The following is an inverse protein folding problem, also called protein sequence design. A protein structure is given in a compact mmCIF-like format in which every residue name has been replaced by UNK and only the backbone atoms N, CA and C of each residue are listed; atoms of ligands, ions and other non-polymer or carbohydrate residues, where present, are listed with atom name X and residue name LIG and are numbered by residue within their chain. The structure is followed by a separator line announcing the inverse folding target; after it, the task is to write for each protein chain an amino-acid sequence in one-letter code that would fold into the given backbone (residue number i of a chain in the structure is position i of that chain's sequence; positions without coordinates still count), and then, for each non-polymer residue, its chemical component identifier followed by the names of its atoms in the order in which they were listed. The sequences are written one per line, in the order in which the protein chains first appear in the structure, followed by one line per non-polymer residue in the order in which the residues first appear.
data_IF_357613288913
#
_entry.id   IF_357613288913
#
_cell.length_a   1.000
_cell.length_b   1.000
_cell.length_c   1.000
_cell.angle_alpha   90.00
_cell.angle_beta   90.00
_cell.angle_gamma   90.00
#
_symmetry.space_group_name_H-M   'P 1'
#
loop_
_entity.id
_entity.type
_entity.pdbx_description
1 polymer ?
#
# COMPACT_ATOMS: atom_id res chain seq x y z
N UNK A 1 11.40 -4.71 26.28
CA UNK A 1 11.63 -4.30 24.98
C UNK A 1 12.79 -4.48 24.39
N UNK A 2 13.24 -4.50 23.26
CA UNK A 2 14.72 -3.76 22.93
C UNK A 2 14.83 -2.68 22.46
N UNK A 3 16.04 -1.90 23.21
CA UNK A 3 16.22 -0.31 22.98
C UNK A 3 16.40 0.06 21.57
N UNK A 4 16.61 1.59 21.37
CA UNK A 4 16.57 1.80 20.14
C UNK A 4 18.27 1.46 19.57
N UNK A 5 19.13 1.61 20.73
CA UNK A 5 20.77 1.13 20.05
C UNK A 5 21.09 -0.47 20.00
N UNK A 6 20.27 -1.50 20.85
CA UNK A 6 19.86 -2.70 20.58
C UNK A 6 19.79 -3.24 18.82
N UNK A 7 18.31 -2.24 18.51
CA UNK A 7 18.13 -2.42 16.74
C UNK A 7 19.09 -1.67 15.93
N UNK A 8 19.53 -0.87 16.38
CA UNK A 8 20.94 -0.35 15.56
C UNK A 8 21.91 -0.80 15.58
N UNK A 9 22.00 -1.80 16.48
CA UNK A 9 23.18 -2.54 16.60
C UNK A 9 23.11 -4.07 15.84
N UNK A 10 21.80 -4.85 15.96
CA UNK A 10 21.52 -5.97 15.02
C UNK A 10 21.13 -5.52 13.82
N UNK A 11 20.60 -4.34 13.27
CA UNK A 11 20.27 -3.44 12.05
C UNK A 11 21.68 -3.75 11.26
N UNK A 12 23.14 -2.91 11.65
CA UNK A 12 24.37 -3.11 11.66
C UNK A 12 24.86 -4.43 10.99
N UNK A 13 24.76 -5.58 11.84
CA UNK A 13 25.14 -6.65 12.16
C UNK A 13 24.71 -7.12 10.18
N UNK A 14 23.12 -7.26 10.29
CA UNK A 14 22.57 -7.96 9.29
C UNK A 14 22.96 -7.26 8.11
N UNK A 15 22.91 -5.92 7.63
CA UNK A 15 23.40 -5.42 6.86
C UNK A 15 25.45 -6.02 6.29
N UNK A 16 26.05 -6.14 7.47
CA UNK A 16 27.31 -6.35 7.20
C UNK A 16 27.30 -8.23 6.66
N UNK A 17 26.42 -8.69 7.05
CA UNK A 17 26.16 -10.52 6.57
C UNK A 17 25.62 -10.20 5.51
N UNK A 18 24.30 -9.43 5.09
CA UNK A 18 24.02 -9.47 3.56
C UNK A 18 24.84 -9.25 2.57
N UNK A 19 26.30 -7.96 3.00
CA UNK A 19 26.81 -7.67 2.24
C UNK A 19 27.64 -9.12 1.59
N UNK A 20 27.91 -9.44 2.82
CA UNK A 20 29.40 -10.71 2.39
C UNK A 20 28.40 -11.89 1.33
N UNK A 21 26.91 -11.85 1.50
CA UNK A 21 26.32 -12.82 1.38
C UNK A 21 25.85 -12.36 -0.62
N UNK A 22 26.21 -11.52 -0.77
CA UNK A 22 25.59 -11.08 -2.09
C UNK A 22 25.33 -11.54 -3.47
N UNK A 23 26.27 -12.58 -3.49
CA UNK A 23 26.22 -13.67 -4.66
C UNK A 23 25.67 -14.94 -4.39
N UNK A 24 25.00 -15.05 -3.24
CA UNK A 24 24.51 -16.05 -2.41
C UNK A 24 22.73 -16.07 -1.79
N UNK A 25 21.52 -16.40 -3.32
CA UNK A 25 20.66 -16.31 -2.63
C UNK A 25 20.03 -17.84 -1.96
N UNK A 26 19.81 -17.81 -0.66
CA UNK A 26 19.29 -18.92 0.28
C UNK A 26 18.20 -18.24 1.36
N UNK A 27 17.62 -19.57 2.18
CA UNK A 27 16.78 -18.77 3.14
C UNK A 27 16.74 -18.18 3.76
N UNK A 28 18.53 -18.48 4.66
CA UNK A 28 18.78 -17.10 5.82
C UNK A 28 18.84 -16.38 5.34
N UNK A 29 19.41 -15.94 3.78
CA UNK A 29 19.07 -14.64 3.54
C UNK A 29 17.79 -13.88 3.37
N UNK A 30 16.49 -14.70 2.51
CA UNK A 30 15.40 -14.10 2.77
C UNK A 30 14.56 -13.64 4.11
N UNK A 31 15.63 -14.60 5.41
CA UNK A 31 15.08 -14.87 6.81
C UNK A 31 15.66 -13.09 7.28
N UNK A 32 16.57 -12.78 6.86
CA UNK A 32 17.53 -11.57 7.19
C UNK A 32 16.76 -10.81 6.54
N UNK A 33 16.58 -10.68 5.58
CA UNK A 33 15.75 -8.87 4.74
C UNK A 33 14.30 -9.17 5.69
N UNK A 34 13.70 -9.75 5.73
CA UNK A 34 12.13 -9.32 6.68
C UNK A 34 12.68 -9.57 7.78
N UNK A 35 13.80 -9.69 8.70
CA UNK A 35 14.34 -9.19 9.94
C UNK A 35 14.31 -8.03 9.97
N UNK A 36 15.41 -7.50 8.63
CA UNK A 36 15.91 -6.08 8.32
C UNK A 36 14.63 -5.26 8.94
N UNK A 37 13.74 -5.19 7.88
CA UNK A 37 12.39 -4.94 7.31
C UNK A 37 11.72 -4.76 9.04
N UNK A 38 11.60 -5.67 9.59
CA UNK A 38 10.52 -5.27 10.22
C UNK A 38 11.35 -4.61 11.65
N UNK A 39 12.64 -5.00 11.54
CA UNK A 39 13.33 -4.01 12.85
C UNK A 39 13.69 -2.48 12.20
N UNK A 40 13.76 -2.24 10.94
CA UNK A 40 13.48 -0.65 10.41
C UNK A 40 12.46 -0.08 10.71
N UNK A 41 10.93 -0.63 10.47
CA UNK A 41 9.77 -0.06 11.07
C UNK A 41 9.81 0.17 11.99
N UNK A 42 10.17 -0.44 12.84
CA UNK A 42 10.12 -0.83 14.66
C UNK A 42 11.13 0.39 14.62
N UNK A 43 12.29 0.32 14.44
CA UNK A 43 13.27 1.52 15.05
C UNK A 43 12.62 3.23 14.39
N UNK A 44 11.86 2.96 13.26
CA UNK A 44 11.38 4.30 12.89
C UNK A 44 10.03 4.67 13.57
N UNK A 45 9.31 4.25 14.00
CA UNK A 45 7.89 4.37 15.08
C UNK A 45 8.77 4.66 16.07
N UNK A 46 9.58 4.10 16.34
CA UNK A 46 10.29 4.28 18.02
C UNK A 46 10.74 5.93 18.29
N UNK A 47 10.91 6.26 16.71
CA UNK A 47 11.90 7.65 16.61
C UNK A 47 10.75 8.71 16.46
N UNK A 48 9.00 8.19 15.77
CA UNK A 48 8.38 9.20 15.78
C UNK A 48 8.32 9.38 13.89
N UNK A 49 9.09 8.59 12.95
CA UNK A 49 9.33 8.79 11.83
C UNK A 49 8.22 8.67 10.85
N UNK A 50 8.27 9.74 9.58
CA UNK A 50 7.28 8.66 8.75
C UNK A 50 7.65 6.93 8.54
N UNK A 51 6.33 6.33 8.69
CA UNK A 51 6.99 4.67 8.73
C UNK A 51 5.19 3.92 8.15
N UNK A 52 6.05 3.44 7.19
CA UNK A 52 4.70 2.59 6.07
C UNK A 52 4.60 1.15 7.53
N UNK A 53 3.27 1.07 7.55
CA UNK A 53 2.35 0.01 8.21
C UNK A 53 1.96 -1.22 6.89
N UNK A 54 2.05 -2.21 6.71
CA UNK A 54 1.73 -3.28 6.12
C UNK A 54 0.19 -3.73 6.77
N UNK A 55 -0.52 -3.38 5.58
CA UNK A 55 -2.23 -3.67 5.62
C UNK A 55 -2.07 -5.13 4.75
N UNK A 56 -1.94 -6.23 5.60
CA UNK A 56 -1.91 -7.85 5.17
C UNK A 56 -3.46 -7.79 4.19
N UNK A 57 -3.76 -7.73 2.98
CA UNK A 57 -5.12 -8.52 2.51
C UNK A 57 -4.36 -9.48 2.15
N UNK A 58 -5.73 -9.62 1.53
CA UNK A 58 -6.49 -11.57 1.23
C UNK A 58 -6.55 -11.57 -0.37
N UNK A 59 -6.29 -10.30 -1.21
CA UNK A 59 -6.16 -10.27 -2.63
C UNK A 59 -5.09 -9.80 -3.31
N UNK A 60 -4.25 -10.56 -3.37
CA UNK A 60 -2.84 -10.50 -3.67
C UNK A 60 -3.29 -10.07 -4.90
N UNK A 61 -1.69 -8.90 -5.04
CA UNK A 61 -1.78 -8.15 -6.71
C UNK A 61 -1.11 -9.54 -8.08
N UNK A 62 -1.40 -9.15 -9.08
CA UNK A 62 -0.94 -10.04 -9.98
C UNK A 62 0.66 -9.62 -10.02
N UNK A 63 1.70 -10.12 -9.96
CA UNK A 63 3.06 -10.04 -9.98
C UNK A 63 3.60 -9.18 -11.36
N UNK A 64 3.20 -9.52 -12.35
CA UNK A 64 3.37 -9.64 -13.65
C UNK A 64 3.08 -8.17 -14.36
N UNK A 65 1.45 -8.04 -14.24
CA UNK A 65 0.69 -7.26 -15.02
C UNK A 65 -0.73 -7.04 -13.88
N UNK A 66 -0.25 -6.50 -12.94
CA UNK A 66 -1.42 -5.70 -12.21
C UNK A 66 -2.21 -4.97 -12.48
N UNK A 67 -1.65 -4.37 -14.09
CA UNK A 67 -2.68 -2.93 -14.72
C UNK A 67 -3.68 -1.97 -13.72
N UNK A 68 -2.35 -1.24 -12.72
CA UNK A 68 -3.02 -0.33 -11.76
C UNK A 68 -3.94 0.54 -12.49
N UNK A 69 -5.22 0.77 -11.80
CA UNK A 69 -6.51 1.56 -12.68
C UNK A 69 -7.35 2.50 -11.18
N UNK A 70 -6.78 4.08 -11.90
CA UNK A 70 -7.66 4.70 -11.01
C UNK A 70 -9.25 5.36 -11.33
N UNK A 71 -9.92 5.53 -10.70
CA UNK A 71 -11.37 6.21 -11.15
C UNK A 71 -11.75 7.13 -9.97
N UNK A 72 -11.77 8.43 -10.13
CA UNK A 72 -12.01 9.22 -8.69
C UNK A 72 -12.33 10.25 -8.82
N UNK A 73 -13.11 11.17 -7.86
CA UNK A 73 -13.85 12.67 -7.95
C UNK A 73 -13.61 13.00 -7.11
N UNK A 74 -13.92 14.08 -6.42
CA UNK A 74 -13.77 15.25 -5.30
C UNK A 74 -14.13 14.45 -4.15
N UNK A 75 -14.81 13.10 -3.87
CA UNK A 75 -15.24 12.84 -2.42
C UNK A 75 -14.50 11.22 -2.72
N UNK A 76 -14.84 10.32 -3.61
CA UNK A 76 -14.74 9.22 -3.75
C UNK A 76 -13.25 8.84 -4.56
N UNK A 77 -12.29 7.30 -4.44
CA UNK A 77 -11.44 6.86 -5.44
C UNK A 77 -11.94 5.63 -5.26
N UNK A 78 -12.12 5.17 -6.43
CA UNK A 78 -11.22 3.65 -6.36
C UNK A 78 -10.31 3.46 -7.18
N UNK A 79 -9.79 2.42 -6.80
CA UNK A 79 -8.01 1.48 -7.27
C UNK A 79 -8.36 0.43 -7.50
N UNK A 80 -8.59 0.18 -8.56
CA UNK A 80 -8.17 -1.55 -9.21
C UNK A 80 -7.60 -2.03 -10.17
N UNK A 81 -7.42 -3.16 -9.60
CA UNK A 81 -5.92 -4.00 -10.20
C UNK A 81 -6.38 -5.89 -10.61
N UNK A 82 -5.47 -6.10 -11.47
CA UNK A 82 -5.55 -7.91 -11.45
C UNK A 82 -5.41 -8.59 -10.13
N UNK A 83 -5.83 -9.92 -9.85
CA UNK A 83 -5.85 -10.78 -8.37
C UNK A 83 -4.24 -11.30 -9.56
N UNK A 84 -3.58 -11.88 -8.56
CA UNK A 84 -2.44 -13.16 -9.39
C UNK A 84 -2.97 -14.01 -8.35
N UNK A 85 -3.91 -15.03 -9.28
CA UNK A 85 -4.23 -16.14 -8.77
C UNK A 85 -3.49 -17.50 -9.02
N UNK A 86 -2.45 -17.10 -9.13
CA UNK A 86 -1.28 -18.02 -9.05
C UNK A 86 -0.67 -18.23 -7.49
N UNK A 87 -0.76 -16.95 -6.61
CA UNK A 87 -0.26 -17.14 -5.34
C UNK A 87 -0.90 -17.75 -4.53
N UNK A 88 -0.59 -18.83 -3.92
CA UNK A 88 -0.86 -19.33 -2.86
C UNK A 88 -1.74 -18.98 -1.55
N UNK A 89 -1.68 -17.47 -1.46
CA UNK A 89 -2.32 -17.02 -0.21
C UNK A 89 -3.74 -16.55 -1.01
N UNK A 90 -3.64 -16.48 -2.41
CA UNK A 90 -4.89 -16.31 -2.81
C UNK A 90 -5.91 -17.62 -2.91
N UNK A 91 -7.32 -17.46 -1.72
CA UNK A 91 -8.41 -18.22 -2.05
C UNK A 91 -9.42 -18.20 -2.33
N UNK A 92 -9.83 -18.55 -3.25
CA UNK A 92 -11.23 -17.95 -3.67
C UNK A 92 -12.16 -18.21 -2.90
N UNK A 93 -11.79 -19.19 -2.19
CA UNK A 93 -13.50 -19.81 -1.13
C UNK A 93 -13.46 -18.83 0.00
N UNK A 94 -12.37 -18.33 0.15
CA UNK A 94 -12.25 -17.11 1.51
C UNK A 94 -13.02 -15.98 1.11
N UNK A 95 -13.00 -15.64 0.16
CA UNK A 95 -13.45 -13.95 -0.30
C UNK A 95 -15.14 -14.24 -1.16
N UNK A 96 -16.10 -12.89 -0.37
CA UNK A 96 -17.30 -12.89 -1.28
C UNK A 96 -16.66 -12.14 -2.85
N UNK A 97 -17.16 -13.14 -3.60
CA UNK A 97 -16.90 -13.03 -5.05
C UNK A 97 -18.32 -12.45 -5.82
N UNK A 98 -18.16 -11.09 -6.68
CA UNK A 98 -18.79 -10.63 -7.41
C UNK A 98 -19.12 -10.85 -9.01
N UNK A 99 -19.77 -11.81 -9.16
CA UNK A 99 -19.74 -12.06 -10.62
C UNK A 99 -20.41 -11.20 -11.80
N UNK A 100 -19.18 -10.79 -12.56
CA UNK A 100 -19.92 -10.10 -13.21
C UNK A 100 -19.96 -10.43 -14.86
N UNK A 101 -18.67 -11.25 -15.39
CA UNK A 101 -18.57 -12.42 -16.19
C UNK A 101 -18.22 -13.41 -15.58
N UNK A 102 -19.18 -14.64 -15.59
CA UNK A 102 -18.87 -16.26 -14.85
C UNK A 102 -17.97 -17.00 -15.91
N UNK A 103 -17.98 -16.65 -17.24
CA UNK A 103 -16.78 -16.65 -18.20
C UNK A 103 -15.12 -16.78 -18.10
N UNK A 104 -15.30 -15.32 -17.21
CA UNK A 104 -13.77 -14.63 -17.05
C UNK A 104 -12.89 -15.66 -16.39
N UNK A 105 -11.51 -15.97 -16.73
CA UNK A 105 -10.59 -16.13 -15.41
C UNK A 105 -9.56 -15.43 -14.70
N UNK A 106 -10.35 -14.11 -15.23
CA UNK A 106 -9.77 -12.95 -14.28
C UNK A 106 -10.33 -12.40 -13.00
N UNK A 107 -9.88 -12.11 -11.96
CA UNK A 107 -10.58 -11.20 -10.91
C UNK A 107 -9.46 -10.17 -10.77
N UNK A 108 -10.17 -8.98 -10.33
CA UNK A 108 -10.23 -7.53 -10.23
C UNK A 108 -10.58 -7.39 -8.59
N UNK A 109 -9.41 -6.95 -8.11
CA UNK A 109 -9.77 -6.22 -6.64
C UNK A 109 -10.26 -4.77 -6.94
N UNK A 110 -11.39 -4.26 -6.20
CA UNK A 110 -11.53 -2.57 -6.13
C UNK A 110 -11.79 -2.44 -5.17
N UNK A 111 -10.53 -1.45 -4.32
CA UNK A 111 -10.14 -0.62 -3.19
C UNK A 111 -11.24 0.85 -3.44
N UNK A 112 -12.26 1.05 -2.99
CA UNK A 112 -12.96 2.14 -2.81
C UNK A 112 -12.37 2.91 -1.73
N UNK A 113 -11.19 4.12 -1.65
CA UNK A 113 -11.61 4.73 -0.41
C UNK A 113 -12.38 5.85 -0.31
N UNK A 114 -12.91 5.84 1.02
CA UNK A 114 -14.24 6.96 0.84
C UNK A 114 -13.63 8.40 1.56
N UNK A 115 -14.37 9.46 1.51
CA UNK A 115 -13.54 10.69 1.66
C UNK A 115 -12.48 11.17 1.05
N UNK A 116 -11.70 10.58 -0.02
CA UNK A 116 -10.82 10.87 -0.61
C UNK A 116 -10.51 12.21 -0.56
N UNK A 117 -9.45 13.01 0.12
CA UNK A 117 -8.66 13.92 -0.19
C UNK A 117 -7.94 14.39 -1.12
N UNK A 118 -6.96 13.68 -1.69
CA UNK A 118 -6.03 13.50 -2.58
C UNK A 118 -5.81 12.58 -2.86
N UNK A 119 -4.93 12.00 -4.31
CA UNK A 119 -4.18 11.09 -5.12
C UNK A 119 -2.90 11.52 -5.53
N UNK A 120 -1.97 10.41 -5.40
CA UNK A 120 -0.74 10.23 -6.33
C UNK A 120 -0.64 9.25 -7.25
N UNK A 121 -0.20 9.28 -8.22
CA UNK A 121 -0.12 8.03 -9.14
C UNK A 121 1.09 7.78 -10.22
N UNK A 122 1.58 6.85 -10.00
CA UNK A 122 2.74 6.48 -10.94
C UNK A 122 4.16 6.59 -9.52
N UNK A 123 5.03 6.31 -10.51
CA UNK A 123 6.61 6.63 -9.91
C UNK A 123 7.49 5.43 -9.84
N UNK A 124 7.71 5.21 -8.77
CA UNK A 124 8.90 4.21 -9.01
C UNK A 124 8.33 2.39 -9.05
N UNK A 125 9.37 1.57 -10.08
CA UNK A 125 8.86 0.24 -10.34
C UNK A 125 9.56 -0.36 -8.89
N UNK A 126 9.26 -1.44 -9.04
CA UNK A 126 9.68 -2.83 -7.91
C UNK A 126 11.32 -2.75 -8.07
N UNK A 127 11.98 -2.47 -9.09
CA UNK A 127 13.49 -3.03 -9.16
C UNK A 127 14.16 -1.80 -8.75
N UNK A 128 13.50 -0.58 -8.76
CA UNK A 128 13.69 0.51 -7.94
C UNK A 128 13.25 0.71 -6.92
N UNK A 129 12.22 0.02 -6.22
CA UNK A 129 11.67 0.43 -5.22
C UNK A 129 12.97 0.37 -3.97
N UNK A 130 14.27 0.62 -3.88
CA UNK A 130 14.94 0.63 -2.79
C UNK A 130 15.20 2.20 -2.76
N UNK A 131 14.93 2.58 -3.93
CA UNK A 131 15.10 4.31 -3.67
C UNK A 131 14.29 5.22 -3.08
N UNK A 132 13.09 4.24 -3.08
CA UNK A 132 11.92 5.18 -2.50
C UNK A 132 12.18 5.80 -0.97
N UNK A 133 11.93 6.88 -0.26
CA UNK A 133 12.34 7.79 1.28
C UNK A 133 11.84 6.51 1.54
N UNK A 134 10.61 5.87 1.96
CA UNK A 134 9.85 4.92 2.62
C UNK A 134 10.85 3.42 3.09
N UNK A 135 11.35 3.19 2.15
CA UNK A 135 11.93 1.97 2.00
C UNK A 135 12.52 0.98 3.13
N UNK A 136 13.68 2.30 4.04
CA UNK A 136 14.43 2.17 5.21
C UNK A 136 13.41 2.26 6.30
N UNK A 137 12.02 2.94 6.06
CA UNK A 137 10.93 3.03 7.14
C UNK A 137 9.74 2.35 6.98
N UNK A 138 10.20 0.78 6.18
CA UNK A 138 9.19 -0.41 6.48
C UNK A 138 7.99 -0.55 5.13
N UNK A 139 8.19 0.78 3.72
CA UNK A 139 7.72 0.05 2.84
C UNK A 139 7.93 -0.61 1.46
N UNK A 140 7.11 -1.93 2.04
CA UNK A 140 7.68 -3.25 1.17
C UNK A 140 7.00 -3.03 -0.36
N UNK A 141 7.50 -4.07 -1.04
CA UNK A 141 6.69 -4.30 -2.59
C UNK A 141 5.82 -4.92 -2.41
N UNK A 142 4.67 -4.43 -3.67
CA UNK A 142 3.31 -5.65 -4.18
C UNK A 142 2.32 -5.76 -2.54
N UNK A 143 2.07 -4.73 -1.75
CA UNK A 143 2.22 -4.81 -0.57
C UNK A 143 1.33 -3.02 -0.30
N UNK A 144 0.16 -3.53 0.13
CA UNK A 144 -0.55 -1.84 0.82
C UNK A 144 -0.57 -1.85 2.33
N UNK A 145 -0.05 -0.55 2.02
CA UNK A 145 0.39 0.41 3.74
C UNK A 145 -0.26 1.26 4.09
N UNK A 146 -0.30 1.66 5.59
CA UNK A 146 -1.01 2.96 6.26
C UNK A 146 0.61 3.76 6.37
N UNK A 147 0.71 4.51 6.18
CA UNK A 147 1.57 5.53 6.66
C UNK A 147 1.54 6.38 8.16
N UNK A 148 2.30 6.04 8.79
CA UNK A 148 2.06 6.16 10.14
C UNK A 148 3.25 8.03 10.38
N UNK A 149 2.54 9.00 11.20
CA UNK A 149 3.47 10.05 10.99
C UNK A 149 3.22 10.71 9.99
N UNK A 150 2.67 10.78 8.67
CA UNK A 150 2.63 11.41 7.51
C UNK A 150 2.90 12.85 7.07
N UNK A 151 4.33 13.13 6.51
CA UNK A 151 4.16 14.47 6.19
C UNK A 151 3.60 14.84 5.05
N UNK A 152 2.92 14.48 4.27
CA UNK A 152 1.96 14.79 3.22
C UNK A 152 1.02 15.25 4.02
N UNK A 153 0.31 14.13 5.17
CA UNK A 153 -0.75 14.99 6.08
C UNK A 153 -0.80 16.34 6.51
N UNK A 154 0.45 15.99 7.14
CA UNK A 154 1.04 17.09 8.21
C UNK A 154 1.02 18.42 7.10
N UNK A 155 1.56 18.40 5.95
CA UNK A 155 1.93 19.64 4.94
C UNK A 155 0.10 20.08 4.32
N UNK A 156 -0.58 19.17 4.11
CA UNK A 156 -2.02 19.50 3.83
C UNK A 156 -2.35 19.93 4.96
N UNK A 157 -2.77 19.73 5.89
CA UNK A 157 -3.23 20.44 7.24
C UNK A 157 -2.87 21.43 7.75
N UNK A 158 -1.39 22.38 7.45
CA UNK A 158 -0.87 23.34 7.11
C UNK A 158 -1.69 24.43 6.41
N UNK A 159 -1.48 23.74 5.25
CA UNK A 159 -2.21 24.28 4.01
C UNK A 159 -3.29 24.82 4.22
N UNK A 160 -4.22 24.11 4.74
CA UNK A 160 -5.58 24.64 5.26
C UNK A 160 -5.81 25.01 6.50
N UNK A 161 -4.76 25.38 7.28
CA UNK A 161 -5.20 26.07 8.58
C UNK A 161 -5.24 27.34 8.63
N UNK A 162 -5.02 28.51 7.28
CA UNK A 162 -4.88 29.51 7.08
C UNK A 162 -6.55 30.07 7.21
N UNK A 163 -7.71 28.75 7.02
CA UNK A 163 -9.58 28.79 6.91
C UNK A 163 -9.94 29.31 8.19
N UNK A 164 -10.65 30.37 8.69
CA UNK A 164 -10.87 30.71 9.28
C UNK A 164 -11.90 29.95 10.25
N UNK A 165 -12.56 28.68 9.59
CA UNK A 165 -13.39 28.18 10.30
C UNK A 165 -12.33 26.39 9.92
N UNK A 166 -11.04 26.24 10.21
CA UNK A 166 -10.23 25.01 10.41
C UNK A 166 -10.48 24.28 11.44
N UNK A 167 -11.09 22.96 11.55
CA UNK A 167 -11.50 22.10 12.07
C UNK A 167 -10.63 21.20 12.08
N UNK A 168 -9.86 21.06 13.22
CA UNK A 168 -8.49 20.33 13.46
C UNK A 168 -8.98 18.76 13.65
N UNK A 169 -10.26 18.08 13.88
CA UNK A 169 -10.46 16.80 14.33
C UNK A 169 -11.04 16.13 12.66
N UNK A 170 -11.19 17.32 11.21
CA UNK A 170 -11.66 16.38 10.27
C UNK A 170 -10.09 15.96 9.62
N UNK A 171 -8.77 16.82 9.97
CA UNK A 171 -7.93 16.19 10.04
C UNK A 171 -7.56 14.70 10.88
N UNK A 172 -7.68 14.70 12.21
CA UNK A 172 -7.32 13.64 12.67
C UNK A 172 -8.33 12.69 12.33
N UNK A 173 -9.55 12.45 11.17
CA UNK A 173 -9.88 10.90 10.78
C UNK A 173 -9.14 10.50 9.75
N UNK A 174 -8.42 11.83 8.93
CA UNK A 174 -7.65 11.39 7.80
C UNK A 174 -6.20 9.86 7.85
N UNK A 175 -6.40 9.26 7.12
CA UNK A 175 -5.04 8.68 6.42
C UNK A 175 -4.85 8.19 5.43
N UNK A 176 -3.23 8.17 5.35
CA UNK A 176 -2.51 7.91 4.29
C UNK A 176 -2.49 6.83 3.71
N UNK A 177 -2.54 6.29 2.60
CA UNK A 177 -2.37 5.03 2.35
C UNK A 177 -1.12 5.04 0.79
N UNK A 178 -0.86 4.17 0.95
CA UNK A 178 0.48 3.56 -0.35
C UNK A 178 0.15 2.08 -0.89
N UNK A 179 0.47 2.01 -1.89
CA UNK A 179 0.04 1.16 -2.62
C UNK A 179 1.41 0.75 -3.66
N UNK A 180 2.00 -0.56 -3.53
CA UNK A 180 3.19 -0.70 -4.57
C UNK A 180 2.98 -1.69 -5.56
N UNK A 181 2.95 -1.44 -6.65
CA UNK A 181 2.54 -1.99 -7.86
C UNK A 181 4.34 -2.86 -8.53
N UNK A 182 3.67 -3.26 -9.66
CA UNK A 182 5.07 -3.59 -10.30
C UNK A 182 6.00 -2.06 -11.06
N UNK A 183 4.97 -1.60 -11.90
CA UNK A 183 5.93 -0.40 -12.46
C UNK A 183 5.21 0.74 -11.88
N UNK A 184 4.56 0.64 -10.76
CA UNK A 184 3.62 2.23 -10.33
C UNK A 184 3.10 1.91 -8.68
N UNK A 185 3.74 3.22 -8.14
CA UNK A 185 2.91 3.52 -7.18
C UNK A 185 1.64 4.49 -7.02
N UNK A 186 0.41 3.70 -5.72
CA UNK A 186 -0.70 4.76 -5.93
C UNK A 186 -0.55 4.99 -3.96
N UNK A 187 -0.78 6.53 -4.08
CA UNK A 187 -1.05 7.11 -2.74
C UNK A 187 -2.13 7.67 -2.59
N UNK A 188 -3.13 7.53 -1.31
CA UNK A 188 -4.07 8.77 -1.62
C UNK A 188 -4.08 8.93 0.46
N UNK A 189 -4.71 9.81 0.44
CA UNK A 189 -5.24 10.51 1.47
C UNK A 189 -6.56 10.57 1.64
N UNK A 190 -7.21 9.71 2.66
CA UNK A 190 -8.46 9.21 3.06
C UNK A 190 -8.88 8.99 4.60
N UNK A 191 -10.20 8.19 4.83
CA UNK A 191 -10.58 8.81 6.14
C UNK A 191 -10.50 7.03 5.69
N UNK A 192 -11.30 6.10 5.29
CA UNK A 192 -11.41 4.67 5.07
C UNK A 192 -11.46 4.00 3.80
N UNK A 193 -11.34 2.69 3.67
CA UNK A 193 -11.44 2.19 2.55
C UNK A 193 -12.45 0.92 2.78
N UNK A 194 -13.17 0.29 1.62
CA UNK A 194 -13.53 -1.20 1.38
C UNK A 194 -12.98 -1.83 0.17
N UNK A 195 -12.97 -3.05 0.21
CA UNK A 195 -12.59 -3.78 -0.91
C UNK A 195 -13.71 -4.52 -1.45
N UNK A 196 -13.54 -4.84 -2.18
CA UNK A 196 -14.13 -5.99 -3.19
C UNK A 196 -13.94 -6.31 -4.27
N UNK A 197 -14.04 -7.78 -4.80
CA UNK A 197 -13.72 -8.83 -5.55
C UNK A 197 -14.28 -8.76 -6.48
N UNK A 198 -14.20 -9.06 -7.97
CA UNK A 198 -15.26 -9.14 -8.88
C UNK A 198 -14.35 -10.39 -9.83
N UNK A 199 -14.86 -10.82 -10.52
CA UNK A 199 -14.74 -11.90 -11.56
C UNK A 199 -15.14 -11.58 -12.47
N UNK A 200 -14.06 -11.08 -13.72
CA UNK A 200 -14.53 -10.18 -15.11
C UNK A 200 -13.30 -9.31 -15.26
N UNK A 201 -13.63 -8.79 -16.53
CA UNK A 201 -12.65 -7.88 -17.40
C UNK A 201 -12.21 -6.56 -15.83
N UNK A 202 -10.93 -6.34 -16.25
CA UNK A 202 -10.71 -4.58 -15.81
C UNK A 202 -11.53 -3.73 -16.38
N UNK A 203 -11.72 -3.67 -17.70
CA UNK A 203 -12.72 -2.41 -18.32
C UNK A 203 -14.27 -2.53 -17.59
N UNK A 204 -14.84 -3.73 -17.55
CA UNK A 204 -16.40 -4.27 -16.62
C UNK A 204 -16.28 -3.51 -15.71
N UNK A 205 -15.12 -3.59 -14.73
CA UNK A 205 -15.25 -3.59 -13.53
C UNK A 205 -15.30 -1.95 -12.96
N UNK A 206 -14.06 -1.66 -14.04
CA UNK A 206 -14.10 0.43 -14.30
C UNK A 206 -15.22 0.64 -14.52
N UNK A 207 -16.08 0.40 -15.31
CA UNK A 207 -17.53 1.24 -15.70
C UNK A 207 -18.26 1.15 -14.24
N UNK A 208 -18.52 -0.17 -13.71
CA UNK A 208 -19.05 -0.27 -12.55
C UNK A 208 -18.20 0.43 -11.02
N UNK A 209 -17.03 0.97 -11.27
CA UNK A 209 -16.44 1.84 -10.34
C UNK A 209 -16.58 3.74 -10.64
N UNK A 210 -16.65 3.47 -11.52
CA UNK A 210 -17.22 5.14 -11.99
C UNK A 210 -18.56 5.50 -11.88
N UNK A 211 -19.76 4.28 -12.26
CA UNK A 211 -20.61 4.36 -11.02
C UNK A 211 -21.00 4.81 -10.32
N UNK A 212 -19.70 3.77 -9.28
CA UNK A 212 -20.16 4.01 -7.59
C UNK A 212 -19.77 5.38 -7.13
N UNK A 213 -18.58 5.75 -7.77
CA UNK A 213 -18.67 7.25 -7.46
C UNK A 213 -19.92 8.25 -7.26
N UNK A 214 -20.91 7.70 -7.92
CA UNK A 214 -21.99 8.97 -8.23
C UNK A 214 -23.17 8.35 -7.39
N UNK A 215 -22.86 7.34 -6.65
CA UNK A 215 -23.95 6.61 -5.75
C UNK A 215 -23.65 7.35 -4.58
N UNK A 216 -24.72 7.76 -3.21
CA UNK A 216 -24.18 8.48 -2.21
C UNK A 216 -23.64 7.22 -0.90
#
# INVERSE_FOLDING_TARGET
MASIMEIEQRLSQIKSILNKKRNKIDQEMYDLIDERRILNRKISLMKGEETAIPIKTTFPQDVGAPLPHVVSNGYKTCLLYYIGTSNPEWDESANIIHELDPQSKDYVALIQFERCYSIRFGGVNDEVLHGHPLYEHGLEGYEMHEIKNSSWINEQKKINSVYSNFKQELWDARKHYIFTFHDDIFECIANEYVVQVFRGKLSSVMLLANEMLFSD
#
